data_IF_556534311141
#
_entry.id   IF_556534311141
#
_cell.length_a   1.000
_cell.length_b   1.000
_cell.length_c   1.000
_cell.angle_alpha   90.00
_cell.angle_beta   90.00
_cell.angle_gamma   90.00
#
_symmetry.space_group_name_H-M   'P 1'
#
loop_
_entity.id
_entity.type
_entity.pdbx_description
1 polymer ?
#
# COMPACT_ATOMS: atom_id res chain seq x y z
N UNK A 1 0.98 15.00 -0.50
CA UNK A 1 0.70 13.68 -0.57
C UNK A 1 1.11 12.54 0.81
N UNK A 2 1.99 13.26 1.75
CA UNK A 2 2.33 12.65 2.92
C UNK A 2 0.90 12.67 3.73
N UNK A 3 0.28 13.67 4.09
CA UNK A 3 -1.12 13.39 4.69
C UNK A 3 -1.91 12.37 4.51
N UNK A 4 -1.78 11.89 2.91
CA UNK A 4 -2.74 10.47 2.47
C UNK A 4 -1.92 9.31 2.84
N UNK A 5 -0.71 9.51 2.69
CA UNK A 5 -0.05 8.50 3.57
C UNK A 5 -0.30 7.96 5.17
N UNK A 6 0.01 8.83 5.77
CA UNK A 6 -0.20 9.31 7.13
C UNK A 6 -1.90 8.72 7.32
N UNK A 7 -2.85 9.20 6.70
CA UNK A 7 -4.02 8.74 6.85
C UNK A 7 -4.86 7.29 6.41
N UNK A 8 -4.02 6.46 5.44
CA UNK A 8 -4.01 5.75 4.96
C UNK A 8 -3.33 4.48 6.08
N UNK A 9 -2.01 4.75 6.40
CA UNK A 9 -1.88 3.50 7.56
C UNK A 9 -2.32 3.81 9.17
N UNK A 10 -2.66 5.54 9.02
CA UNK A 10 -3.73 5.05 10.67
C UNK A 10 -4.55 4.55 9.97
N UNK A 11 -5.68 4.77 8.82
CA UNK A 11 -7.02 4.41 8.80
C UNK A 11 -6.87 2.29 9.28
N UNK A 12 -5.23 1.91 8.95
CA UNK A 12 -5.48 0.35 8.63
C UNK A 12 -5.19 -0.12 10.04
N UNK A 13 -3.97 0.76 10.70
CA UNK A 13 -4.25 1.00 12.37
C UNK A 13 -5.50 0.72 13.16
N UNK A 14 -6.57 1.57 12.78
CA UNK A 14 -7.31 1.73 13.43
C UNK A 14 -8.71 0.64 13.42
N UNK A 15 -8.03 0.08 11.76
CA UNK A 15 -9.13 -1.18 11.45
C UNK A 15 -8.56 -2.24 12.36
N UNK A 16 -7.35 -2.18 12.51
CA UNK A 16 -7.10 -3.14 12.58
C UNK A 16 -7.63 -3.51 14.53
N UNK A 17 -7.55 -1.99 15.27
CA UNK A 17 -7.77 -2.09 16.66
C UNK A 17 -9.26 -2.64 16.96
N UNK A 18 -10.20 -2.16 15.37
CA UNK A 18 -11.59 -2.50 15.88
C UNK A 18 -11.72 -3.76 15.85
N UNK A 19 -11.08 -4.46 14.40
CA UNK A 19 -11.23 -5.93 14.61
C UNK A 19 -10.98 -6.98 15.90
N UNK A 20 -9.71 -6.48 16.51
CA UNK A 20 -8.88 -7.01 17.56
C UNK A 20 -10.13 -7.22 18.68
N UNK A 21 -11.00 -5.87 18.68
CA UNK A 21 -11.86 -5.65 20.16
C UNK A 21 -13.08 -6.22 19.79
N UNK A 22 -13.41 -6.46 18.28
CA UNK A 22 -14.64 -7.10 18.06
C UNK A 22 -14.58 -8.21 18.26
N UNK A 23 -13.04 -9.38 17.66
CA UNK A 23 -12.89 -10.65 18.15
C UNK A 23 -12.77 -11.24 19.46
N UNK A 24 -12.05 -9.76 20.29
CA UNK A 24 -11.97 -9.94 22.22
C UNK A 24 -13.66 -10.30 22.74
N UNK A 25 -14.46 -9.59 21.84
CA UNK A 25 -16.17 -9.57 22.69
C UNK A 25 -16.76 -10.99 22.04
N UNK A 26 -16.43 -11.22 20.80
CA UNK A 26 -17.20 -12.40 20.19
C UNK A 26 -16.51 -13.80 20.84
N UNK A 27 -14.85 -14.12 21.45
CA UNK A 27 -14.81 -14.87 22.27
C UNK A 27 -15.33 -15.20 23.28
N UNK A 28 -15.65 -13.93 24.29
CA UNK A 28 -16.15 -14.08 25.35
C UNK A 28 -17.50 -15.06 25.34
N UNK A 29 -18.58 -14.08 24.13
CA UNK A 29 -19.73 -14.70 23.89
C UNK A 29 -20.64 -15.59 22.92
N UNK A 30 -19.55 -16.18 22.12
CA UNK A 30 -19.49 -17.55 21.46
C UNK A 30 -18.84 -18.13 21.17
N UNK A 31 -17.71 -18.66 22.04
CA UNK A 31 -16.37 -19.32 22.03
C UNK A 31 -16.52 -20.59 21.12
N UNK A 32 -17.44 -21.47 21.07
CA UNK A 32 -18.15 -22.67 20.15
C UNK A 32 -17.78 -22.49 18.86
N UNK A 33 -18.47 -21.44 18.60
CA UNK A 33 -18.97 -20.89 16.90
C UNK A 33 -17.75 -20.19 16.39
N UNK A 34 -17.10 -19.51 17.12
CA UNK A 34 -15.62 -18.79 16.34
C UNK A 34 -14.61 -19.60 15.83
N UNK A 35 -14.55 -20.86 17.35
CA UNK A 35 -13.35 -21.73 16.96
C UNK A 35 -13.95 -23.01 16.19
N UNK A 36 -14.89 -23.13 15.39
CA UNK A 36 -15.77 -23.79 14.92
C UNK A 36 -15.51 -23.23 13.13
N UNK A 37 -16.03 -21.97 13.15
CA UNK A 37 -15.66 -21.40 11.67
C UNK A 37 -14.15 -21.42 11.16
N UNK A 38 -13.36 -20.89 11.72
CA UNK A 38 -11.85 -21.32 11.03
C UNK A 38 -11.58 -22.55 10.96
N UNK A 39 -11.79 -23.97 12.09
CA UNK A 39 -11.35 -25.16 11.56
C UNK A 39 -12.36 -25.48 10.80
N UNK A 40 -13.64 -25.39 10.88
CA UNK A 40 -14.43 -26.01 9.85
C UNK A 40 -13.89 -25.31 8.04
N UNK A 41 -13.24 -24.09 8.04
CA UNK A 41 -12.76 -23.75 6.66
C UNK A 41 -11.43 -24.19 6.23
N UNK A 42 -10.66 -24.82 7.15
CA UNK A 42 -9.29 -25.85 6.66
C UNK A 42 -10.01 -27.47 6.50
N UNK A 43 -11.62 -27.47 6.44
CA UNK A 43 -12.12 -28.83 6.39
C UNK A 43 -12.32 -30.14 7.69
N UNK A 44 -11.54 -29.41 8.96
CA UNK A 44 -11.49 -29.99 9.86
C UNK A 44 -13.32 -30.70 10.62
N UNK A 45 -12.87 -31.58 10.74
CA UNK A 45 -14.95 -31.99 11.12
C UNK A 45 -14.71 -32.20 12.38
N UNK A 46 -16.26 -31.42 12.99
CA UNK A 46 -16.49 -31.16 14.18
C UNK A 46 -15.95 -32.14 15.46
N UNK A 47 -15.66 -33.54 15.26
CA UNK A 47 -15.87 -34.58 16.15
C UNK A 47 -14.15 -34.34 16.51
N UNK A 48 -13.28 -33.58 15.48
CA UNK A 48 -11.85 -33.66 15.35
C UNK A 48 -11.23 -32.40 16.38
N UNK A 49 -11.97 -30.94 15.90
CA UNK A 49 -11.99 -29.73 16.68
C UNK A 49 -12.37 -29.70 17.84
N UNK A 50 -13.54 -30.46 18.37
CA UNK A 50 -14.18 -29.61 19.72
C UNK A 50 -13.05 -30.18 20.65
N UNK A 51 -12.60 -30.96 21.11
CA UNK A 51 -11.19 -31.15 21.83
C UNK A 51 -10.31 -30.14 22.13
N UNK A 52 -10.10 -29.32 21.06
CA UNK A 52 -9.17 -28.35 20.46
C UNK A 52 -8.98 -27.46 21.15
N UNK A 53 -10.59 -26.90 20.40
CA UNK A 53 -11.86 -25.58 21.08
C UNK A 53 -11.49 -25.75 22.51
N UNK A 54 -12.05 -26.61 23.40
CA UNK A 54 -12.39 -27.38 24.64
C UNK A 54 -10.46 -26.53 25.43
N UNK A 55 -9.69 -27.15 24.75
CA UNK A 55 -8.52 -26.72 25.61
C UNK A 55 -8.23 -25.51 24.98
N UNK A 56 -8.35 -24.87 23.95
CA UNK A 56 -7.91 -23.50 24.42
C UNK A 56 -8.50 -22.69 24.55
N UNK A 57 -9.61 -22.94 25.00
CA UNK A 57 -10.56 -22.01 26.23
C UNK A 57 -10.06 -22.28 26.99
N UNK A 58 -9.54 -22.79 27.90
CA UNK A 58 -8.52 -22.95 28.74
C UNK A 58 -7.40 -22.01 29.12
N UNK A 59 -6.88 -21.87 27.90
CA UNK A 59 -5.85 -21.03 28.04
C UNK A 59 -6.45 -19.25 27.00
N UNK A 60 -6.61 -18.30 27.59
CA UNK A 60 -7.00 -17.33 26.74
C UNK A 60 -6.31 -16.44 25.87
N UNK A 61 -5.05 -16.87 26.32
CA UNK A 61 -3.76 -16.29 25.28
C UNK A 61 -3.44 -16.67 24.34
N UNK A 62 -3.74 -18.43 24.17
CA UNK A 62 -3.58 -19.01 22.85
C UNK A 62 -4.87 -19.12 22.05
N UNK A 63 -6.06 -18.85 22.76
CA UNK A 63 -7.15 -18.95 21.73
C UNK A 63 -6.99 -17.57 21.51
N UNK A 64 -6.46 -16.32 21.73
CA UNK A 64 -6.42 -14.80 21.10
C UNK A 64 -5.00 -14.91 20.56
N UNK A 65 -4.02 -15.96 20.18
CA UNK A 65 -2.99 -16.22 19.33
C UNK A 65 -3.31 -16.81 18.10
N UNK A 66 -4.31 -18.20 18.24
CA UNK A 66 -5.08 -18.88 17.49
C UNK A 66 -6.14 -17.94 16.69
N UNK A 67 -6.92 -16.78 16.88
CA UNK A 67 -7.17 -15.89 16.02
C UNK A 67 -6.89 -15.02 15.42
N UNK A 68 -5.62 -14.76 15.26
CA UNK A 68 -4.59 -14.39 14.67
C UNK A 68 -4.55 -15.05 13.43
N UNK A 69 -4.81 -15.96 13.26
CA UNK A 69 -5.04 -16.98 11.93
C UNK A 69 -6.74 -16.76 11.10
N UNK A 70 -7.54 -15.72 11.56
CA UNK A 70 -8.70 -15.43 11.33
C UNK A 70 -8.74 -14.07 10.49
N UNK A 71 -7.90 -13.39 11.77
CA UNK A 71 -7.42 -11.81 11.32
C UNK A 71 -7.00 -11.70 9.91
N UNK A 72 -6.06 -12.72 9.24
CA UNK A 72 -5.24 -12.20 8.74
C UNK A 72 -4.56 -11.12 8.41
N UNK A 73 -4.53 -9.89 9.89
CA UNK A 73 -3.87 -8.78 9.82
C UNK A 73 -2.95 -8.76 10.72
N UNK A 74 -1.58 -8.34 10.21
CA UNK A 74 -0.47 -8.09 10.89
C UNK A 74 -1.00 -6.46 11.98
N UNK A 75 -0.35 -6.54 12.97
CA UNK A 75 -0.08 -5.82 14.08
C UNK A 75 0.67 -4.35 13.60
N UNK A 76 0.03 -3.50 13.30
CA UNK A 76 0.69 -2.37 12.94
C UNK A 76 1.04 -1.98 13.81
N UNK A 77 2.94 -1.38 13.48
CA UNK A 77 4.15 -0.77 14.28
C UNK A 77 2.95 0.74 14.61
N UNK A 78 2.76 1.48 15.76
CA UNK A 78 2.66 2.72 15.87
C UNK A 78 3.43 3.55 15.23
N UNK A 79 5.04 3.67 14.50
CA UNK A 79 5.63 4.51 14.14
C UNK A 79 5.22 4.51 12.71
N UNK A 80 4.43 3.67 12.00
CA UNK A 80 4.48 3.11 10.35
C UNK A 80 3.69 4.64 10.13
N UNK A 81 3.07 5.40 10.46
CA UNK A 81 1.70 6.11 9.79
C UNK A 81 2.51 7.20 9.64
N UNK A 82 3.61 7.81 11.04
CA UNK A 82 4.24 9.27 10.36
C UNK A 82 5.42 8.46 9.34
N UNK A 83 5.79 7.32 9.53
CA UNK A 83 7.56 7.06 8.33
C UNK A 83 6.84 6.86 6.65
N UNK A 84 5.28 6.72 6.95
CA UNK A 84 4.76 6.52 5.41
C UNK A 84 4.14 7.87 4.97
N UNK A 85 4.15 9.10 5.57
CA UNK A 85 4.00 10.41 5.63
C UNK A 85 5.08 11.04 4.68
N UNK A 86 5.90 10.73 5.86
CA UNK A 86 7.48 11.18 5.67
C UNK A 86 8.33 10.77 4.24
N UNK A 87 8.19 9.21 4.07
CA UNK A 87 8.60 8.80 2.75
C UNK A 87 8.04 9.39 1.93
N UNK A 88 6.50 9.55 1.88
CA UNK A 88 6.03 9.51 0.61
C UNK A 88 6.03 11.25 -0.05
N UNK A 89 6.01 12.29 1.62
CA UNK A 89 6.24 13.17 0.97
C UNK A 89 7.34 13.72 0.33
N UNK A 90 8.73 13.01 1.40
CA UNK A 90 9.96 13.77 0.71
C UNK A 90 10.20 12.79 -0.65
N UNK A 91 9.55 11.57 -1.18
CA UNK A 91 9.64 10.93 -2.33
C UNK A 91 9.09 11.69 -3.54
N UNK A 92 7.87 12.40 -3.02
CA UNK A 92 6.82 13.09 -4.02
C UNK A 92 7.93 14.50 -4.05
N UNK A 93 8.35 14.96 -3.16
CA UNK A 93 9.28 16.88 -3.84
C UNK A 93 10.15 15.96 -4.54
N UNK A 94 11.47 14.84 -4.44
CA UNK A 94 12.56 14.53 -4.78
C UNK A 94 11.64 14.35 -6.67
N UNK A 95 11.01 13.67 -6.66
CA UNK A 95 10.02 13.20 -8.01
C UNK A 95 9.57 14.35 -9.12
N UNK A 96 9.12 15.21 -7.73
CA UNK A 96 8.48 16.90 -9.04
C UNK A 96 9.34 17.37 -8.99
N UNK A 97 10.93 17.19 -8.34
CA UNK A 97 11.86 17.98 -8.47
C UNK A 97 13.09 17.85 -10.16
N UNK A 98 12.62 16.24 -10.85
CA UNK A 98 13.31 16.48 -11.57
C UNK A 98 12.72 16.75 -13.04
N UNK A 99 11.63 16.77 -13.74
CA UNK A 99 11.03 17.64 -14.43
C UNK A 99 11.04 18.83 -14.31
N UNK A 100 11.44 19.48 -12.85
CA UNK A 100 11.60 21.25 -12.82
C UNK A 100 12.73 21.40 -13.07
N UNK A 101 13.95 20.35 -12.73
CA UNK A 101 15.07 20.94 -12.66
C UNK A 101 15.83 21.62 -13.79
N UNK A 102 15.48 20.98 -15.44
CA UNK A 102 15.76 22.10 -16.70
C UNK A 102 15.43 23.35 -16.77
N UNK A 103 14.57 23.73 -16.03
CA UNK A 103 13.73 25.05 -16.17
C UNK A 103 14.63 25.80 -15.28
N UNK A 104 15.00 25.26 -14.20
CA UNK A 104 16.12 25.93 -13.32
C UNK A 104 17.55 26.06 -13.85
N UNK A 105 17.95 25.82 -14.95
CA UNK A 105 19.10 25.86 -15.99
C UNK A 105 18.82 26.72 -17.13
N UNK A 106 17.80 26.64 -18.20
CA UNK A 106 17.23 26.62 -19.03
C UNK A 106 16.44 28.06 -19.37
N UNK A 107 16.35 29.27 -19.20
CA UNK A 107 15.90 30.71 -19.14
C UNK A 107 14.89 30.52 -20.87
N UNK A 108 15.08 29.64 -21.60
CA UNK A 108 14.28 29.28 -23.01
C UNK A 108 13.13 27.85 -22.78
N UNK A 109 12.32 28.60 -22.46
CA UNK A 109 10.88 27.47 -22.28
C UNK A 109 11.34 26.47 -23.70
N UNK A 110 11.45 26.30 -24.71
CA UNK A 110 11.25 25.95 -25.44
C UNK A 110 12.37 24.49 -25.41
N UNK A 111 13.20 24.78 -25.19
CA UNK A 111 14.16 24.02 -24.82
C UNK A 111 14.42 23.56 -23.86
N UNK A 112 14.06 24.28 -22.07
CA UNK A 112 14.13 23.77 -21.17
C UNK A 112 12.74 22.55 -21.07
N UNK A 113 11.81 22.67 -22.18
CA UNK A 113 10.46 22.04 -22.23
C UNK A 113 11.21 20.02 -22.89
N UNK A 114 11.97 20.05 -23.67
CA UNK A 114 12.71 19.64 -24.41
C UNK A 114 13.33 18.43 -23.48
N UNK A 115 14.27 18.96 -23.02
CA UNK A 115 15.57 18.63 -21.80
C UNK A 115 14.27 18.03 -20.46
N UNK A 116 13.39 18.43 -20.61
CA UNK A 116 12.39 18.11 -19.12
C UNK A 116 11.80 16.87 -19.49
N UNK A 117 11.53 16.60 -21.04
CA UNK A 117 10.78 15.91 -21.14
C UNK A 117 11.91 14.54 -21.19
N UNK A 118 13.07 14.24 -22.10
CA UNK A 118 14.17 13.30 -22.09
C UNK A 118 14.46 13.15 -20.29
N UNK A 119 14.90 13.80 -19.39
CA UNK A 119 15.12 13.60 -18.28
C UNK A 119 14.40 12.86 -17.88
N UNK A 120 12.54 12.86 -17.42
CA UNK A 120 11.43 12.48 -17.18
C UNK A 120 11.79 11.30 -17.88
N UNK A 121 11.41 11.13 -18.75
CA UNK A 121 11.67 9.66 -19.68
C UNK A 121 12.59 8.78 -18.80
N UNK A 122 13.75 9.15 -18.84
CA UNK A 122 15.04 8.53 -18.32
C UNK A 122 14.69 8.04 -16.73
N UNK A 123 14.25 9.46 -15.97
CA UNK A 123 13.95 9.11 -14.69
C UNK A 123 12.55 7.60 -14.32
N UNK A 124 11.74 7.82 -15.45
CA UNK A 124 10.67 7.09 -15.21
C UNK A 124 10.94 5.35 -15.42
N UNK A 125 11.89 5.39 -16.72
CA UNK A 125 11.98 3.95 -16.70
C UNK A 125 13.35 3.42 -15.77
N UNK A 126 14.23 4.31 -15.10
CA UNK A 126 14.75 3.87 -14.17
C UNK A 126 14.36 3.78 -12.56
N UNK A 127 12.78 4.67 -12.28
CA UNK A 127 12.04 4.33 -11.63
C UNK A 127 11.00 2.89 -11.51
N UNK A 128 10.33 2.56 -12.66
CA UNK A 128 10.14 1.92 -13.24
C UNK A 128 10.78 0.51 -12.96
N UNK A 129 11.65 0.31 -13.85
CA UNK A 129 12.91 -0.51 -13.65
C UNK A 129 13.26 -1.29 -12.08
N UNK A 130 13.33 0.05 -11.10
CA UNK A 130 13.27 -0.27 -9.47
C UNK A 130 12.06 -1.14 -8.96
N UNK A 131 11.06 -0.28 -9.34
CA UNK A 131 9.90 -1.00 -8.67
C UNK A 131 9.50 -2.14 -9.42
N UNK A 132 9.89 -2.50 -10.75
CA UNK A 132 9.55 -3.87 -10.99
C UNK A 132 10.70 -4.51 -10.44
N UNK A 133 11.99 -4.50 -10.03
CA UNK A 133 12.48 -5.66 -9.10
C UNK A 133 12.10 -5.30 -7.84
N UNK A 134 11.97 -4.37 -6.81
CA UNK A 134 11.29 -4.88 -5.80
C UNK A 134 10.41 -5.43 -5.48
N UNK A 135 9.07 -5.30 -6.44
CA UNK A 135 8.02 -6.01 -5.95
C UNK A 135 8.39 -7.29 -7.05
N UNK A 136 9.16 -7.96 -7.28
CA UNK A 136 8.93 -9.55 -7.94
C UNK A 136 8.26 -9.39 -9.57
N UNK A 137 7.89 -8.41 -10.01
CA UNK A 137 7.52 -8.14 -11.37
C UNK A 137 8.75 -8.04 -12.12
N UNK A 138 8.50 -8.64 -13.52
CA UNK A 138 9.20 -8.16 -14.67
C UNK A 138 9.45 -6.71 -14.94
N UNK A 139 10.91 -6.49 -14.14
CA UNK A 139 11.52 -5.26 -14.54
C UNK A 139 11.59 -4.13 -15.63
N UNK A 140 11.43 -5.16 -16.90
CA UNK A 140 11.54 -4.26 -18.17
C UNK A 140 10.55 -3.71 -18.61
N UNK A 141 9.29 -4.88 -17.96
CA UNK A 141 7.47 -4.57 -18.19
C UNK A 141 7.23 -3.30 -17.21
N UNK A 142 7.62 -3.75 -16.28
CA UNK A 142 7.20 -2.52 -14.95
C UNK A 142 7.77 -0.90 -15.60
N UNK A 143 9.35 -0.85 -15.95
CA UNK A 143 10.04 0.18 -16.74
C UNK A 143 8.56 0.81 -17.71
N UNK A 144 8.74 0.34 -18.55
CA UNK A 144 7.76 0.16 -20.01
C UNK A 144 6.53 0.82 -19.97
N UNK A 145 5.30 0.15 -18.74
CA UNK A 145 4.08 0.50 -18.20
C UNK A 145 4.38 1.81 -17.45
N UNK A 146 5.26 2.40 -16.90
CA UNK A 146 5.32 3.24 -15.93
C UNK A 146 5.70 4.67 -16.98
N UNK A 147 6.50 4.46 -17.44
CA UNK A 147 7.15 5.42 -18.54
C UNK A 147 6.01 5.61 -19.54
N UNK A 148 5.01 4.75 -19.98
CA UNK A 148 3.77 5.09 -20.91
C UNK A 148 2.43 5.55 -20.03
N UNK A 149 2.41 5.43 -19.06
CA UNK A 149 1.49 6.12 -18.18
C UNK A 149 1.80 7.73 -18.01
N UNK A 150 3.00 7.93 -17.92
CA UNK A 150 3.79 9.34 -17.87
C UNK A 150 3.52 9.96 -18.94
N UNK A 151 3.46 9.02 -20.57
CA UNK A 151 3.47 10.04 -21.13
C UNK A 151 1.78 10.05 -21.94
N UNK A 152 1.02 9.47 -21.29
CA UNK A 152 0.03 9.32 -21.46
C UNK A 152 -0.67 10.71 -20.71
N UNK A 153 -0.67 11.21 -19.59
CA UNK A 153 -0.96 11.85 -18.40
C UNK A 153 -0.08 12.98 -19.03
N UNK A 154 1.00 13.34 -19.23
CA UNK A 154 1.69 14.62 -19.98
C UNK A 154 1.13 15.03 -21.67
N UNK A 155 0.80 14.15 -22.05
CA UNK A 155 0.00 14.19 -23.09
C UNK A 155 -1.23 14.71 -22.57
N UNK A 156 -2.25 14.21 -22.23
CA UNK A 156 -3.57 14.22 -21.65
C UNK A 156 -3.21 16.05 -21.30
N UNK A 157 -2.41 16.05 -20.02
CA UNK A 157 -2.40 17.30 -19.67
C UNK A 157 -2.16 18.66 -20.75
N UNK A 158 -1.18 18.51 -21.71
CA UNK A 158 -0.96 19.34 -22.75
C UNK A 158 -2.02 20.00 -23.67
N UNK A 159 -2.71 18.41 -24.07
CA UNK A 159 -3.75 18.24 -25.30
C UNK A 159 -5.08 19.64 -24.08
N UNK A 160 -5.23 19.91 -22.70
CA UNK A 160 -5.84 20.19 -22.23
C UNK A 160 -5.67 21.61 -21.88
N UNK A 161 -4.20 21.72 -21.76
CA UNK A 161 -3.35 23.36 -21.96
C UNK A 161 -3.69 23.91 -23.20
N UNK A 162 -3.79 23.51 -23.93
CA UNK A 162 -4.10 23.80 -25.94
C UNK A 162 -5.53 23.85 -26.15
N UNK A 163 -6.36 23.39 -25.05
CA UNK A 163 -7.86 23.45 -25.11
C UNK A 163 -8.54 25.01 -24.96
N UNK A 164 -7.99 24.98 -23.54
CA UNK A 164 -7.98 26.31 -22.69
C UNK A 164 -7.62 27.90 -23.36
N UNK A 165 -6.39 27.34 -23.87
CA UNK A 165 -5.62 28.37 -24.82
C UNK A 165 -6.06 28.96 -25.94
N UNK A 166 -6.47 27.98 -26.91
CA UNK A 166 -7.12 28.26 -27.88
C UNK A 166 -8.10 28.76 -27.91
#
# INVERSE_FOLDING_TARGET
MGLGGYLAAKSEADHYMRELKREQDEIIAVPDTEAAEILSEYGIQPHEYSPVVYALRKNPQAWLDFMKFELGLEKPDPKTAMQSAMTIAIAYIVGGMVPLFPYMLISNADRAVIASVIVTLIALLIFGYGKGHFTGSKPFWSALQTTFIGAIASAAAFAMANLVQG
#
